data_IF_911305373641
#
_entry.id   IF_911305373641
#
_cell.length_a   1.000
_cell.length_b   1.000
_cell.length_c   1.000
_cell.angle_alpha   90.00
_cell.angle_beta   90.00
_cell.angle_gamma   90.00
#
_symmetry.space_group_name_H-M   'P 1'
#
loop_
_entity.id
_entity.type
_entity.pdbx_description
1 polymer ?
#
# COMPACT_ATOMS: atom_id res chain seq x y z
N UNK A 1 -36.97 22.74 -16.35
CA UNK A 1 -36.22 21.96 -15.89
C UNK A 1 -35.18 21.35 -16.97
N UNK A 2 -33.84 21.77 -16.57
CA UNK A 2 -32.84 21.55 -17.80
C UNK A 2 -32.90 20.11 -17.60
N UNK A 3 -33.02 19.68 -19.06
CA UNK A 3 -32.60 18.27 -19.17
C UNK A 3 -31.43 17.85 -19.51
N UNK A 4 -31.02 16.97 -19.17
CA UNK A 4 -29.47 16.13 -18.87
C UNK A 4 -29.34 15.39 -20.07
N UNK A 5 -28.82 16.29 -21.10
CA UNK A 5 -28.17 15.73 -22.20
C UNK A 5 -27.73 14.41 -22.06
N UNK A 6 -27.54 13.60 -22.78
CA UNK A 6 -26.47 12.33 -22.34
C UNK A 6 -24.81 12.49 -23.25
N UNK A 7 -24.12 12.88 -22.39
CA UNK A 7 -22.54 13.25 -22.27
C UNK A 7 -22.01 12.28 -23.83
N UNK A 8 -21.56 12.84 -24.71
CA UNK A 8 -20.69 12.39 -25.86
C UNK A 8 -19.67 11.56 -25.24
N UNK A 9 -19.96 10.84 -26.16
CA UNK A 9 -18.83 9.50 -25.74
C UNK A 9 -17.77 9.41 -26.00
N UNK A 10 -17.25 10.69 -26.74
CA UNK A 10 -15.65 10.87 -26.73
C UNK A 10 -15.32 11.57 -24.98
N UNK A 11 -16.16 12.44 -24.84
CA UNK A 11 -16.14 13.27 -23.44
C UNK A 11 -15.84 12.74 -22.35
N UNK A 12 -16.74 11.10 -22.48
CA UNK A 12 -16.98 10.39 -21.31
C UNK A 12 -15.43 9.63 -21.30
N UNK A 13 -14.84 9.36 -22.58
CA UNK A 13 -13.94 8.74 -22.54
C UNK A 13 -12.71 9.19 -21.96
N UNK A 14 -12.41 10.46 -22.58
CA UNK A 14 -11.28 11.81 -22.43
C UNK A 14 -11.82 12.19 -20.96
N UNK A 15 -12.57 11.85 -20.34
CA UNK A 15 -12.87 12.44 -18.38
C UNK A 15 -11.63 11.08 -18.13
N UNK A 16 -12.21 9.88 -18.48
CA UNK A 16 -11.78 8.04 -18.02
C UNK A 16 -10.16 8.52 -18.13
N UNK A 17 -9.64 9.03 -19.45
CA UNK A 17 -8.43 8.64 -19.62
C UNK A 17 -7.49 10.18 -18.81
N UNK A 18 -8.24 11.02 -18.72
CA UNK A 18 -7.85 12.07 -17.75
C UNK A 18 -8.04 11.71 -15.70
N UNK A 19 -9.05 11.44 -15.33
CA UNK A 19 -9.20 10.16 -14.23
C UNK A 19 -7.94 9.41 -13.90
N UNK A 20 -7.58 8.79 -15.11
CA UNK A 20 -6.50 7.23 -14.64
C UNK A 20 -5.17 8.19 -14.79
N UNK A 21 -4.47 9.24 -15.40
CA UNK A 21 -3.35 10.11 -15.38
C UNK A 21 -3.40 10.88 -14.19
N UNK A 22 -4.61 11.48 -13.76
CA UNK A 22 -4.38 11.89 -12.34
C UNK A 22 -4.31 11.49 -11.57
N UNK A 23 -5.08 9.76 -11.63
CA UNK A 23 -4.66 8.90 -10.20
C UNK A 23 -2.94 8.48 -10.52
N UNK A 24 -2.64 8.44 -11.65
CA UNK A 24 -1.21 8.25 -11.89
C UNK A 24 -0.26 9.37 -11.04
N UNK A 25 -0.23 9.80 -11.13
CA UNK A 25 0.29 11.11 -10.57
C UNK A 25 0.08 11.76 -9.30
N UNK A 26 -0.70 11.29 -8.74
CA UNK A 26 -1.39 11.45 -7.18
C UNK A 26 -0.83 10.47 -5.93
N UNK A 27 -1.00 8.83 -7.18
CA UNK A 27 -0.07 7.94 -6.05
C UNK A 27 1.28 8.47 -5.91
N UNK A 28 2.02 8.61 -7.13
CA UNK A 28 3.27 9.31 -7.25
C UNK A 28 3.55 10.23 -6.01
N UNK A 29 2.44 11.29 -6.28
CA UNK A 29 2.69 12.55 -5.04
C UNK A 29 2.52 11.80 -3.66
N UNK A 30 1.47 10.86 -3.68
CA UNK A 30 1.46 10.21 -2.16
C UNK A 30 2.30 9.29 -1.55
N UNK A 31 3.45 8.74 -2.44
CA UNK A 31 4.84 8.52 -2.07
C UNK A 31 5.71 9.65 -1.56
N UNK A 32 5.74 10.86 -2.13
CA UNK A 32 6.66 11.79 -1.81
C UNK A 32 6.55 12.92 -0.56
N UNK A 33 5.83 12.16 0.37
CA UNK A 33 5.92 12.79 1.74
C UNK A 33 7.19 12.22 1.99
N UNK A 34 8.32 12.71 2.67
CA UNK A 34 9.58 12.64 3.37
C UNK A 34 9.28 10.98 4.17
N UNK A 35 9.54 9.90 4.12
CA UNK A 35 9.83 9.11 4.99
C UNK A 35 10.27 9.21 6.14
N UNK A 36 9.27 9.57 7.28
CA UNK A 36 9.89 9.65 8.59
C UNK A 36 10.63 8.48 9.36
N UNK A 37 11.81 8.28 9.81
CA UNK A 37 12.43 7.20 9.92
C UNK A 37 11.45 6.10 11.55
N UNK A 38 10.51 5.26 11.29
CA UNK A 38 10.19 4.78 12.27
C UNK A 38 10.68 4.06 12.82
N UNK A 39 10.92 4.57 14.09
CA UNK A 39 11.47 3.34 15.74
C UNK A 39 11.21 1.98 15.32
N UNK A 40 9.70 1.44 14.88
CA UNK A 40 9.18 0.00 15.04
C UNK A 40 8.62 -0.60 14.20
N UNK A 41 8.28 -1.59 14.03
CA UNK A 41 7.74 -2.24 12.93
C UNK A 41 6.11 -1.58 13.35
N UNK A 42 5.64 -1.72 14.28
CA UNK A 42 4.19 -1.41 15.14
C UNK A 42 4.14 0.05 14.27
N UNK A 43 4.58 1.59 14.84
CA UNK A 43 5.00 2.51 13.82
C UNK A 43 4.61 2.37 12.59
N UNK A 44 5.76 1.62 11.94
CA UNK A 44 5.38 1.38 10.44
C UNK A 44 4.25 0.82 9.61
N UNK A 45 3.52 -0.22 11.10
CA UNK A 45 2.45 -0.84 9.85
C UNK A 45 0.98 0.05 10.69
N UNK A 46 1.42 0.77 11.17
CA UNK A 46 0.55 1.84 11.37
C UNK A 46 0.53 3.23 10.64
N UNK A 47 1.74 3.25 10.07
CA UNK A 47 1.53 4.60 8.83
C UNK A 47 1.18 3.75 7.77
N UNK A 48 1.63 2.58 7.68
CA UNK A 48 1.50 1.51 6.22
C UNK A 48 -0.44 1.86 6.36
N UNK A 49 -1.26 1.33 7.62
CA UNK A 49 -2.50 1.19 7.62
C UNK A 49 -3.42 2.48 6.94
N UNK A 50 -2.73 4.08 7.28
CA UNK A 50 -2.94 4.82 7.42
C UNK A 50 -2.90 5.45 5.32
N UNK A 51 -1.98 5.04 5.02
CA UNK A 51 -1.42 5.03 3.55
C UNK A 51 -2.86 4.46 3.07
N UNK A 52 -2.43 3.18 3.60
CA UNK A 52 -3.76 2.46 2.60
C UNK A 52 -5.25 2.79 3.05
N UNK A 53 -5.41 3.47 4.17
CA UNK A 53 -6.75 4.24 4.11
C UNK A 53 -6.98 4.85 3.09
N UNK A 54 -6.21 5.91 3.17
CA UNK A 54 -6.22 7.02 2.28
C UNK A 54 -6.49 6.12 0.91
N UNK A 55 -5.37 5.47 0.59
CA UNK A 55 -5.82 5.00 -1.11
C UNK A 55 -7.31 4.16 -1.27
N UNK A 56 -7.76 3.42 -0.07
CA UNK A 56 -8.97 2.98 -0.08
C UNK A 56 -10.11 4.16 -0.29
N UNK A 57 -10.09 4.90 0.63
CA UNK A 57 -11.40 6.41 0.41
C UNK A 57 -11.02 6.82 -0.75
N UNK A 58 -10.22 7.07 -1.56
CA UNK A 58 -10.39 7.32 -3.58
C UNK A 58 -10.80 6.24 -4.03
N UNK A 59 -10.47 5.20 -4.07
CA UNK A 59 -10.68 3.50 -4.42
C UNK A 59 -12.33 3.33 -4.39
N UNK A 60 -12.70 3.86 -3.09
CA UNK A 60 -14.40 3.75 -2.95
C UNK A 60 -15.12 5.10 -3.56
N UNK A 61 -14.48 6.14 -3.67
CA UNK A 61 -15.44 7.30 -4.08
C UNK A 61 -15.34 7.12 -5.64
N UNK A 62 -14.27 6.17 -6.73
CA UNK A 62 -14.77 5.54 -7.96
C UNK A 62 -15.38 4.18 -8.36
N UNK A 63 -15.65 3.27 -7.47
CA UNK A 63 -15.85 2.04 -7.00
C UNK A 63 -17.26 2.08 -6.03
N UNK A 64 -17.75 2.93 -6.14
CA UNK A 64 -19.18 3.35 -5.18
C UNK A 64 -18.94 2.59 -3.83
N UNK A 65 -19.72 3.17 -2.85
CA UNK A 65 -19.60 3.09 -1.66
C UNK A 65 -19.19 1.38 -1.24
N UNK A 66 -18.38 0.94 -0.39
CA UNK A 66 -18.10 -0.08 0.35
C UNK A 66 -17.32 -0.96 -0.98
N UNK A 67 -16.80 -0.52 -1.90
CA UNK A 67 -16.05 -1.51 -2.75
C UNK A 67 -14.91 -2.17 -2.57
N UNK A 68 -14.15 -1.78 -1.86
CA UNK A 68 -13.15 -1.82 -0.43
C UNK A 68 -13.30 -1.91 0.74
N UNK A 69 -13.66 -2.86 1.54
CA UNK A 69 -13.27 -3.06 3.06
C UNK A 69 -11.94 -2.76 3.79
N UNK A 70 -11.94 -2.30 4.43
CA UNK A 70 -10.86 -1.99 5.33
C UNK A 70 -11.11 -1.98 6.32
N UNK A 71 -10.30 -2.66 7.58
CA UNK A 71 -10.78 -3.39 9.24
C UNK A 71 -9.17 -2.79 9.72
N UNK A 72 -8.67 -1.80 10.63
CA UNK A 72 -7.56 -1.95 11.80
C UNK A 72 -8.12 -1.84 13.02
N UNK A 73 -7.57 -3.33 13.77
CA UNK A 73 -7.66 -3.26 14.81
C UNK A 73 -5.96 -2.91 15.46
N UNK A 74 -6.72 -1.97 16.52
CA UNK A 74 -5.06 -1.62 17.12
C UNK A 74 -4.43 -2.49 18.24
N UNK A 75 -5.28 -3.25 18.64
CA UNK A 75 -4.91 -4.46 20.03
C UNK A 75 -4.91 -5.60 19.93
N UNK A 76 -4.32 -6.76 19.59
CA UNK A 76 -3.13 -6.55 19.19
C UNK A 76 -3.25 -5.88 17.49
N UNK A 77 -2.37 -5.01 16.98
CA UNK A 77 -2.25 -4.86 15.66
C UNK A 77 -2.58 -5.05 14.21
N UNK A 78 -3.91 -4.95 13.80
CA UNK A 78 -4.13 -5.94 12.65
C UNK A 78 -5.01 -5.82 11.65
N UNK A 79 -4.76 -5.66 10.25
CA UNK A 79 -4.85 -4.35 9.25
C UNK A 79 -5.85 -5.57 8.31
N UNK A 80 -7.37 -5.83 8.16
CA UNK A 80 -8.02 -6.70 7.26
C UNK A 80 -8.34 -5.95 5.86
N UNK A 81 -8.14 -6.39 4.81
CA UNK A 81 -8.61 -5.71 3.35
C UNK A 81 -9.63 -6.92 2.87
N UNK A 82 -10.56 -6.61 2.08
CA UNK A 82 -11.48 -7.21 1.43
C UNK A 82 -11.73 -6.35 -0.11
N UNK A 83 -11.54 -6.96 -0.89
CA UNK A 83 -11.99 -5.97 -2.49
C UNK A 83 -12.69 -7.40 -3.10
N UNK A 84 -14.31 -7.45 -3.19
CA UNK A 84 -14.80 -8.56 -3.66
C UNK A 84 -14.78 -10.00 -2.25
N UNK A 85 -14.09 -11.21 -3.43
CA UNK A 85 -13.85 -12.15 -3.27
C UNK A 85 -12.55 -12.54 -2.31
N UNK A 86 -11.58 -11.32 -2.76
CA UNK A 86 -10.14 -11.28 -2.42
C UNK A 86 -10.29 -10.82 -0.72
N UNK A 87 -9.39 -11.23 -0.04
CA UNK A 87 -8.93 -10.89 1.06
C UNK A 87 -7.40 -10.71 1.28
N UNK A 88 -6.83 -10.10 2.06
CA UNK A 88 -6.06 -9.82 2.64
C UNK A 88 -6.04 -9.41 4.68
N UNK A 89 -4.82 -10.43 4.92
CA UNK A 89 -4.86 -10.37 6.26
C UNK A 89 -3.06 -10.07 6.53
N UNK A 90 -3.01 -8.51 7.45
CA UNK A 90 -1.61 -8.23 7.87
C UNK A 90 -1.83 -8.03 9.58
N UNK A 91 -0.77 -9.06 10.13
CA UNK A 91 -0.64 -8.97 11.52
C UNK A 91 1.10 -8.99 12.01
N UNK A 92 0.63 -8.08 12.73
CA UNK A 92 1.91 -7.52 13.64
C UNK A 92 2.52 -8.65 14.73
N UNK A 93 3.62 -9.02 14.50
CA UNK A 93 4.43 -10.06 15.34
C UNK A 93 5.35 -8.57 16.03
N UNK A 94 4.72 -8.13 17.33
CA UNK A 94 6.00 -7.81 18.27
C UNK A 94 6.79 -7.92 18.66
N UNK A 95 6.65 -9.25 18.82
CA UNK A 95 8.28 -9.86 19.17
C UNK A 95 9.68 -9.55 18.50
N UNK A 96 8.82 -10.26 17.37
CA UNK A 96 10.19 -10.41 16.38
C UNK A 96 10.23 -9.34 15.33
N UNK A 97 9.46 -8.18 15.60
CA UNK A 97 9.26 -6.96 14.42
C UNK A 97 8.90 -7.59 13.15
N UNK A 98 8.17 -8.31 12.78
CA UNK A 98 7.83 -8.72 11.56
C UNK A 98 6.10 -8.20 11.55
N UNK A 99 5.87 -8.59 10.18
CA UNK A 99 4.49 -8.42 9.52
C UNK A 99 4.08 -9.71 8.85
N UNK A 100 2.88 -10.79 9.55
CA UNK A 100 2.86 -12.18 8.76
C UNK A 100 1.55 -11.31 7.21
N UNK A 101 1.62 -11.99 6.62
CA UNK A 101 0.61 -11.27 5.78
C UNK A 101 0.17 -12.77 5.31
N UNK A 102 -0.93 -12.68 4.76
CA UNK A 102 -1.76 -13.97 4.12
C UNK A 102 -2.72 -13.21 3.29
N UNK A 103 -2.69 -14.33 2.09
CA UNK A 103 -4.04 -14.26 1.30
C UNK A 103 -3.09 -13.48 -0.18
N UNK A 104 -3.92 -13.49 -1.31
CA UNK A 104 -3.29 -13.13 -2.74
C UNK A 104 -2.42 -13.93 -2.96
N UNK A 105 -1.80 -15.03 -2.56
CA UNK A 105 -0.23 -15.40 -2.78
C UNK A 105 0.75 -14.80 -2.28
N UNK A 106 0.81 -13.62 -1.58
CA UNK A 106 1.80 -12.79 -0.70
C UNK A 106 1.72 -13.16 0.79
N UNK A 107 1.67 -14.52 1.12
CA UNK A 107 1.41 -15.34 2.03
C UNK A 107 3.36 -15.50 3.13
N UNK A 108 3.31 -14.99 3.91
CA UNK A 108 4.85 -15.45 4.07
C UNK A 108 4.82 -14.37 5.62
N UNK A 109 6.17 -14.03 5.70
CA UNK A 109 7.14 -12.79 6.76
C UNK A 109 7.29 -12.15 6.27
N UNK A 110 7.13 -10.76 6.81
CA UNK A 110 7.48 -9.14 6.08
C UNK A 110 8.17 -8.75 7.27
N UNK A 111 9.67 -7.72 6.88
CA UNK A 111 10.51 -6.88 7.23
C UNK A 111 10.19 -6.05 6.87
N UNK A 112 9.31 -4.42 7.66
CA UNK A 112 9.91 -3.12 7.27
C UNK A 112 10.97 -2.88 6.82
N UNK A 113 11.24 -2.12 5.59
CA UNK A 113 12.61 -1.71 4.68
C UNK A 113 12.60 -0.13 5.78
N UNK A 114 13.59 -0.25 6.96
CA UNK A 114 14.06 1.09 7.79
C UNK A 114 14.85 2.32 6.36
N UNK A 115 15.09 1.89 5.60
CA UNK A 115 15.93 2.92 4.59
C UNK A 115 15.23 2.94 3.49
N UNK A 116 13.77 2.56 3.54
CA UNK A 116 12.89 3.09 2.11
C UNK A 116 11.96 4.28 2.49
N UNK A 117 12.15 5.30 1.59
CA UNK A 117 11.28 6.05 1.25
C UNK A 117 10.07 6.33 1.81
N UNK A 118 9.18 5.02 1.63
CA UNK A 118 7.95 5.22 1.79
C UNK A 118 8.10 3.81 2.87
N UNK A 119 7.34 3.69 3.60
CA UNK A 119 6.93 1.96 4.32
C UNK A 119 6.30 1.00 3.11
N UNK A 120 7.46 0.42 2.92
CA UNK A 120 7.68 -1.24 1.86
C UNK A 120 8.53 -2.24 2.96
N UNK A 121 7.21 -3.10 2.60
CA UNK A 121 7.52 -4.60 3.00
C UNK A 121 8.50 -5.60 2.64
N UNK A 122 9.77 -5.97 3.31
CA UNK A 122 10.62 -6.79 2.19
C UNK A 122 10.13 -8.42 2.87
N UNK A 123 10.03 -9.72 1.77
CA UNK A 123 9.62 -10.48 1.97
C UNK A 123 11.16 -11.73 2.45
N UNK A 124 10.49 -11.69 3.51
CA UNK A 124 11.71 -12.33 3.71
C UNK A 124 12.06 -13.92 3.67
N UNK A 125 10.92 -14.70 3.10
CA UNK A 125 11.17 -16.04 2.52
C UNK A 125 11.64 -15.77 1.17
N UNK A 126 11.86 -14.64 0.66
CA UNK A 126 12.15 -14.93 -0.94
C UNK A 126 13.45 -13.57 -1.10
N UNK A 127 14.04 -13.56 0.07
CA UNK A 127 15.64 -12.72 0.72
C UNK A 127 16.16 -14.33 0.79
N UNK A 128 17.27 -14.66 -0.41
CA UNK A 128 18.72 -15.28 0.00
C UNK A 128 18.86 -15.15 0.71
N UNK A 129 19.47 -16.02 1.69
CA UNK A 129 19.93 -15.50 3.39
C UNK A 129 21.73 -15.33 3.20
N UNK A 130 22.21 -15.56 1.99
CA UNK A 130 23.73 -15.11 1.46
C UNK A 130 24.07 -13.87 2.44
N UNK A 131 25.23 -14.21 3.05
CA UNK A 131 26.24 -13.17 4.00
C UNK A 131 26.30 -12.31 3.04
N UNK A 132 25.82 -10.75 2.93
CA UNK A 132 26.13 -9.58 2.36
C UNK A 132 25.16 -9.08 1.70
N UNK A 133 24.08 -9.63 1.36
CA UNK A 133 22.25 -8.80 1.26
C UNK A 133 22.17 -7.51 2.05
N UNK A 134 22.50 -6.62 1.28
CA UNK A 134 21.93 -5.30 2.26
C UNK A 134 22.99 -4.68 2.36
N UNK A 135 24.50 -4.64 2.16
CA UNK A 135 25.56 -3.76 1.93
C UNK A 135 25.39 -3.01 0.92
N UNK A 136 25.91 -1.05 1.39
CA UNK A 136 25.54 -0.33 0.13
C UNK A 136 26.22 -0.77 -1.44
N UNK A 137 25.93 -0.76 -2.52
CA UNK A 137 27.01 -1.15 -3.33
C UNK A 137 27.61 -0.05 -3.44
N UNK A 138 29.02 0.27 -3.02
CA UNK A 138 29.96 1.01 -3.16
C UNK A 138 30.12 1.16 -4.42
N UNK A 139 30.52 2.26 -5.84
CA UNK A 139 30.68 1.48 -6.55
C UNK A 139 32.43 1.52 -6.87
N UNK A 140 32.91 0.27 -6.80
CA UNK A 140 34.01 -0.30 -7.27
C UNK A 140 34.56 0.92 -8.38
N UNK A 141 35.50 2.03 -7.74
CA UNK A 141 36.37 2.78 -8.91
C UNK A 141 37.25 1.82 -9.05
N UNK A 142 37.43 1.96 -10.36
CA UNK A 142 38.50 0.74 -10.96
C UNK A 142 40.19 2.33 -10.90
#
# INVERSE_FOLDING_TARGET
MPEDEPLNPIVAAAMRIRARRDLGAEIDSAASKEAQPYEDAEQSLRAFADAVRAGIARLNSILGKDGVKFISLEKPLRIRLRFREQRVALDLDEVHQLVRIDGLDLGGEYQFDPDAPSPALINLSKISTEAGYGQRLTAASV
#
